data_IF_442642297414
#
_entry.id   IF_442642297414
#
_cell.length_a   1.000
_cell.length_b   1.000
_cell.length_c   1.000
_cell.angle_alpha   90.00
_cell.angle_beta   90.00
_cell.angle_gamma   90.00
#
_symmetry.space_group_name_H-M   'P 1'
#
loop_
_entity.id
_entity.type
_entity.pdbx_description
1 polymer ?
#
# COMPACT_ATOMS: atom_id res chain seq x y z
N UNK A 1 -3.28 0.48 18.54
CA UNK A 1 -3.53 -0.13 17.92
C UNK A 1 -5.29 0.03 17.75
N UNK A 2 -5.91 -0.36 18.74
CA UNK A 2 -7.37 -0.64 18.38
C UNK A 2 -7.93 0.91 17.90
N UNK A 3 -7.31 1.88 18.77
CA UNK A 3 -8.08 2.93 17.97
C UNK A 3 -7.78 3.47 16.71
N UNK A 4 -6.48 3.71 16.60
CA UNK A 4 -5.87 3.78 15.28
C UNK A 4 -7.05 3.20 14.11
N UNK A 5 -7.10 1.81 14.42
CA UNK A 5 -7.85 0.64 13.77
C UNK A 5 -9.17 1.55 13.52
N UNK A 6 -9.86 2.02 14.47
CA UNK A 6 -11.52 1.97 14.35
C UNK A 6 -11.37 3.99 14.12
N UNK A 7 -10.14 4.67 14.11
CA UNK A 7 -10.25 5.92 13.60
C UNK A 7 -10.64 6.00 11.82
N UNK A 8 -9.47 4.97 11.54
CA UNK A 8 -9.35 4.39 10.02
C UNK A 8 -10.41 3.49 9.82
N UNK A 9 -11.40 3.36 10.13
CA UNK A 9 -12.34 2.05 10.17
C UNK A 9 -11.73 0.33 9.67
N UNK A 10 -10.96 0.12 10.08
CA UNK A 10 -10.21 -0.89 9.50
C UNK A 10 -10.26 -1.95 10.70
N UNK A 11 -9.99 -3.34 10.56
CA UNK A 11 -9.40 -4.37 11.29
C UNK A 11 -8.23 -3.92 11.99
N UNK A 12 -8.32 -4.28 13.38
CA UNK A 12 -7.10 -4.02 14.73
C UNK A 12 -5.83 -5.20 14.28
N UNK A 13 -6.21 -5.78 13.89
CA UNK A 13 -5.56 -7.38 13.14
C UNK A 13 -4.88 -6.72 12.09
N UNK A 14 -5.32 -5.88 11.25
CA UNK A 14 -4.67 -5.70 9.72
C UNK A 14 -3.72 -4.43 10.22
N UNK A 15 -4.05 -3.68 10.56
CA UNK A 15 -3.08 -2.39 11.81
C UNK A 15 -2.07 -2.68 11.89
N UNK A 16 -2.10 -4.08 13.05
CA UNK A 16 -0.98 -4.69 13.76
C UNK A 16 -0.11 -5.36 12.75
N UNK A 17 -0.61 -6.14 11.70
CA UNK A 17 0.26 -6.83 10.56
C UNK A 17 1.09 -6.17 10.01
N UNK A 18 0.32 -4.92 9.32
CA UNK A 18 1.01 -4.08 8.49
C UNK A 18 2.12 -3.18 9.66
N UNK A 19 2.45 -2.78 10.45
CA UNK A 19 2.86 -2.64 11.53
C UNK A 19 4.08 -3.37 11.66
N UNK A 20 3.96 -4.56 12.32
CA UNK A 20 5.30 -5.29 11.95
C UNK A 20 5.54 -5.73 10.71
N UNK A 21 5.04 -5.61 9.71
CA UNK A 21 5.77 -5.70 8.35
C UNK A 21 6.76 -4.62 7.98
N UNK A 22 6.27 -3.09 8.13
CA UNK A 22 6.36 -1.73 7.73
C UNK A 22 7.87 -1.75 9.10
N UNK A 23 7.83 -2.45 10.08
CA UNK A 23 8.73 -1.75 11.33
C UNK A 23 10.49 -1.85 10.87
N UNK A 24 11.08 -0.55 11.30
CA UNK A 24 12.03 -0.90 11.51
C UNK A 24 12.88 -1.29 12.52
N UNK A 25 14.17 -2.29 12.23
CA UNK A 25 14.69 -2.79 13.23
C UNK A 25 15.98 -2.00 13.80
N UNK A 26 16.43 -1.13 14.97
CA UNK A 26 17.33 -0.35 15.22
C UNK A 26 17.53 -1.23 16.98
N UNK A 27 18.49 -1.60 16.77
CA UNK A 27 19.51 -2.24 17.78
C UNK A 27 18.49 -3.44 18.52
N UNK A 28 18.15 -4.04 17.86
CA UNK A 28 17.26 -5.25 18.08
C UNK A 28 15.68 -5.03 18.24
N UNK A 29 15.37 -3.94 18.74
CA UNK A 29 14.12 -3.40 18.70
C UNK A 29 13.09 -3.24 17.82
N UNK A 30 11.78 -3.26 17.32
CA UNK A 30 11.49 -2.79 16.14
C UNK A 30 10.68 -1.62 16.50
N UNK A 31 11.06 -0.42 16.05
CA UNK A 31 10.52 0.57 15.82
C UNK A 31 9.49 1.03 14.79
N UNK A 32 8.36 1.76 14.81
CA UNK A 32 7.66 2.21 13.66
C UNK A 32 8.70 3.41 13.26
N UNK A 33 9.03 3.65 12.27
CA UNK A 33 9.76 4.81 11.48
C UNK A 33 8.51 5.05 9.78
N UNK A 34 8.11 6.21 10.20
CA UNK A 34 7.44 6.56 8.67
C UNK A 34 7.99 6.34 7.50
N UNK A 35 9.31 6.83 7.42
CA UNK A 35 9.97 6.91 6.24
C UNK A 35 10.65 5.49 6.14
N UNK A 36 10.79 4.86 6.62
CA UNK A 36 11.20 3.29 6.75
C UNK A 36 10.03 2.63 5.98
N UNK A 37 9.19 2.70 7.08
CA UNK A 37 7.81 2.46 6.62
C UNK A 37 7.01 2.73 5.27
N UNK A 38 7.29 3.52 4.94
CA UNK A 38 6.87 3.75 3.29
C UNK A 38 7.90 3.46 2.23
N UNK A 39 9.36 3.70 2.44
CA UNK A 39 10.06 2.79 1.96
C UNK A 39 9.82 1.55 1.52
N UNK A 40 9.56 0.69 2.57
CA UNK A 40 9.05 -0.91 2.47
C UNK A 40 7.91 -0.91 1.95
N UNK A 41 6.88 -0.83 1.95
CA UNK A 41 5.39 -0.47 1.40
C UNK A 41 5.82 -0.19 -0.17
N UNK A 42 6.44 0.83 -0.70
CA UNK A 42 7.08 0.97 -1.65
C UNK A 42 7.82 -0.35 -2.61
N UNK A 43 9.02 -1.06 -2.06
CA UNK A 43 9.80 -2.20 -2.33
C UNK A 43 8.86 -3.15 -2.37
N UNK A 44 7.90 -3.49 -1.52
CA UNK A 44 7.00 -4.81 -1.50
C UNK A 44 6.12 -4.37 -2.71
N UNK A 45 5.22 -3.68 -3.01
CA UNK A 45 4.56 -2.71 -4.02
C UNK A 45 5.18 -2.96 -5.16
N UNK A 46 6.59 -2.78 -5.38
CA UNK A 46 7.00 -3.19 -6.83
C UNK A 46 6.96 -5.06 -7.21
N UNK A 47 7.02 -5.49 -6.47
CA UNK A 47 6.69 -7.32 -6.61
C UNK A 47 5.48 -7.60 -8.16
N UNK A 48 5.66 -7.50 -8.49
CA UNK A 48 4.73 -7.36 -9.70
C UNK A 48 3.49 -8.73 -9.34
N UNK A 49 2.54 -8.19 -9.41
CA UNK A 49 1.28 -8.75 -9.08
C UNK A 49 0.14 -8.13 -10.55
N UNK A 50 -0.27 -9.13 -11.10
CA UNK A 50 -1.00 -8.93 -12.12
C UNK A 50 -2.22 -7.51 -11.78
N UNK A 51 -1.95 -6.53 -12.12
CA UNK A 51 -3.13 -5.28 -11.60
C UNK A 51 -4.42 -5.62 -11.88
N UNK A 52 -5.15 -5.48 -10.67
CA UNK A 52 -6.58 -5.64 -11.14
C UNK A 52 -7.50 -5.18 -12.22
N UNK A 53 -7.25 -4.10 -12.68
CA UNK A 53 -8.00 -3.13 -13.87
C UNK A 53 -7.37 -3.99 -15.00
N UNK A 54 -6.40 -4.77 -14.99
CA UNK A 54 -6.01 -6.00 -16.39
C UNK A 54 -6.70 -6.77 -16.43
N UNK A 55 -7.17 -7.32 -15.22
CA UNK A 55 -8.40 -8.30 -15.47
C UNK A 55 -9.71 -7.99 -15.31
N UNK A 56 -9.99 -7.03 -14.71
CA UNK A 56 -11.41 -6.56 -14.86
C UNK A 56 -12.33 -4.98 -15.26
N UNK A 57 -13.06 -5.66 -15.85
CA UNK A 57 -13.07 -4.25 -17.25
C UNK A 57 -14.73 -3.17 -16.20
N UNK A 58 -15.10 -3.50 -15.59
CA UNK A 58 -15.51 -2.38 -14.58
C UNK A 58 -14.59 -1.67 -13.90
N UNK A 59 -13.71 -1.98 -12.73
CA UNK A 59 -12.58 -1.73 -12.44
C UNK A 59 -11.94 -0.68 -13.30
N UNK A 60 -11.38 -0.84 -14.35
CA UNK A 60 -10.80 -0.12 -15.33
C UNK A 60 -11.75 1.09 -15.94
N UNK A 61 -12.97 1.24 -16.20
CA UNK A 61 -13.56 2.01 -16.37
C UNK A 61 -13.61 2.74 -15.07
N UNK A 62 -13.97 2.34 -13.93
CA UNK A 62 -13.92 2.80 -12.77
C UNK A 62 -12.43 3.75 -12.71
N UNK A 63 -11.67 3.48 -12.66
CA UNK A 63 -10.41 4.17 -12.61
C UNK A 63 -10.16 5.05 -13.96
N UNK A 64 -10.70 4.81 -15.24
CA UNK A 64 -10.69 6.15 -15.56
C UNK A 64 -12.00 7.08 -15.99
N UNK A 65 -12.90 6.69 -14.98
CA UNK A 65 -13.88 8.03 -14.67
C UNK A 65 -13.51 8.77 -13.77
N UNK A 66 -12.36 8.76 -12.83
CA UNK A 66 -12.40 9.54 -11.78
C UNK A 66 -11.22 10.15 -12.01
N UNK A 67 -11.60 11.38 -12.25
CA UNK A 67 -10.88 12.94 -12.98
C UNK A 67 -9.56 13.20 -11.68
N UNK A 68 -8.46 12.79 -11.74
CA UNK A 68 -7.00 13.23 -11.14
C UNK A 68 -5.84 12.48 -10.86
N UNK A 69 -4.90 12.73 -11.00
CA UNK A 69 -3.41 12.65 -10.62
C UNK A 69 -2.85 11.01 -10.92
N UNK A 70 -3.59 10.16 -10.72
CA UNK A 70 -3.41 8.69 -10.57
C UNK A 70 -2.87 7.98 -11.87
N UNK A 71 -3.07 8.42 -12.89
CA UNK A 71 -2.40 8.38 -14.18
C UNK A 71 -0.81 8.20 -14.71
N UNK A 72 -0.26 9.15 -13.61
CA UNK A 72 1.44 9.06 -13.26
C UNK A 72 2.24 8.56 -12.32
N UNK A 73 1.38 6.96 -11.67
CA UNK A 73 1.89 6.19 -11.24
C UNK A 73 1.56 4.77 -11.64
N UNK A 74 0.43 4.44 -12.37
CA UNK A 74 0.15 3.36 -12.63
C UNK A 74 1.16 3.20 -14.10
N UNK A 75 1.34 3.68 -14.80
CA UNK A 75 2.54 3.94 -16.37
C UNK A 75 3.34 3.54 -15.84
N UNK A 76 4.13 4.14 -14.77
CA UNK A 76 5.78 4.00 -14.23
C UNK A 76 5.52 2.37 -13.87
N UNK A 77 4.58 1.56 -13.50
CA UNK A 77 4.42 0.14 -12.64
C UNK A 77 4.57 -1.05 -14.07
N UNK A 78 4.19 -0.72 -15.23
CA UNK A 78 3.87 -1.52 -16.25
C UNK A 78 5.16 -1.21 -17.88
N UNK A 79 6.11 -0.61 -18.22
CA UNK A 79 7.06 -0.47 -18.93
C UNK A 79 8.10 -1.92 -18.59
N UNK A 80 8.30 -2.26 -19.80
CA UNK A 80 9.08 -3.66 -19.46
C UNK A 80 10.65 -3.32 -19.23
#
# INVERSE_FOLDING_TARGET
MREIARAIRRDPGTVSRELGRNAATRGGKQEYRAGVAQWKAQQAAKRPKIARPVTNEQLREYTRAVPGHWEGELTQRTTP
#
